data_IF_437110795356
#
_entry.id   IF_437110795356
#
_cell.length_a   1.000
_cell.length_b   1.000
_cell.length_c   1.000
_cell.angle_alpha   90.00
_cell.angle_beta   90.00
_cell.angle_gamma   90.00
#
_symmetry.space_group_name_H-M   'P 1'
#
loop_
_entity.id
_entity.type
_entity.pdbx_description
1 polymer ?
#
# COMPACT_ATOMS: atom_id res chain seq x y z
N UNK A 1 -0.24 -30.11 -17.39
CA UNK A 1 0.54 -28.82 -16.72
C UNK A 1 1.23 -29.55 -15.08
N UNK A 2 2.11 -29.44 -14.99
CA UNK A 2 3.07 -29.91 -13.74
C UNK A 2 3.39 -28.79 -12.52
N UNK A 3 3.24 -29.28 -11.48
CA UNK A 3 3.54 -28.02 -10.48
C UNK A 3 4.70 -27.43 -10.97
N UNK A 4 5.82 -27.68 -11.64
CA UNK A 4 6.91 -26.79 -11.84
C UNK A 4 6.26 -25.42 -13.10
N UNK A 5 5.36 -25.80 -13.79
CA UNK A 5 4.94 -24.67 -14.50
C UNK A 5 3.74 -23.60 -14.11
N UNK A 6 2.70 -24.60 -12.63
CA UNK A 6 2.30 -24.07 -11.63
C UNK A 6 2.92 -22.95 -11.19
N UNK A 7 4.36 -23.23 -10.41
CA UNK A 7 5.27 -22.85 -9.78
C UNK A 7 5.91 -21.34 -10.32
N UNK A 8 6.62 -21.58 -11.85
CA UNK A 8 6.57 -20.69 -12.68
C UNK A 8 5.42 -19.74 -13.05
N UNK A 9 4.19 -19.88 -13.05
CA UNK A 9 3.31 -19.26 -13.79
C UNK A 9 2.83 -18.38 -11.89
N UNK A 10 2.85 -18.86 -11.03
CA UNK A 10 2.89 -17.92 -9.95
C UNK A 10 3.87 -17.36 -9.43
N UNK A 11 5.13 -17.26 -9.87
CA UNK A 11 6.21 -16.39 -9.62
C UNK A 11 6.09 -14.98 -11.02
N UNK A 12 5.24 -15.44 -12.60
CA UNK A 12 5.20 -14.34 -13.06
C UNK A 12 4.05 -13.76 -12.33
N UNK A 13 2.99 -13.97 -12.30
CA UNK A 13 1.59 -13.17 -11.64
C UNK A 13 1.92 -12.43 -10.12
N UNK A 14 3.35 -13.18 -9.83
CA UNK A 14 3.39 -12.46 -8.37
C UNK A 14 4.53 -11.04 -9.14
N UNK A 15 5.15 -11.55 -10.04
CA UNK A 15 6.20 -10.19 -10.56
C UNK A 15 5.18 -8.94 -11.08
N UNK A 16 4.06 -9.80 -12.10
CA UNK A 16 3.23 -8.50 -12.39
C UNK A 16 2.67 -8.13 -11.48
N UNK A 17 1.71 -8.23 -10.81
CA UNK A 17 1.35 -7.97 -9.42
C UNK A 17 2.34 -6.91 -8.79
N UNK A 18 3.29 -6.96 -8.75
CA UNK A 18 4.01 -6.23 -7.79
C UNK A 18 4.39 -4.94 -8.42
N UNK A 19 5.21 -5.22 -10.04
CA UNK A 19 4.84 -4.16 -10.70
C UNK A 19 3.92 -3.08 -10.86
N UNK A 20 2.25 -3.43 -11.26
CA UNK A 20 1.10 -2.78 -10.96
C UNK A 20 1.18 -2.46 -9.67
N UNK A 21 1.35 -2.91 -8.84
CA UNK A 21 1.31 -1.72 -6.91
C UNK A 21 2.54 -0.99 -7.05
N UNK A 22 3.94 -1.08 -7.81
CA UNK A 22 4.71 0.10 -7.79
C UNK A 22 4.69 0.92 -8.44
N UNK A 23 3.66 0.96 -9.44
CA UNK A 23 2.92 1.88 -10.64
C UNK A 23 1.79 2.83 -10.15
N UNK A 24 0.77 1.96 -9.31
CA UNK A 24 0.38 2.71 -8.37
C UNK A 24 0.88 3.92 -7.16
N UNK A 25 1.95 3.26 -6.63
CA UNK A 25 2.33 4.54 -6.07
C UNK A 25 3.20 5.58 -6.57
N UNK A 26 3.61 4.88 -7.60
CA UNK A 26 3.90 6.38 -8.55
C UNK A 26 2.92 7.63 -9.01
N UNK A 27 1.29 6.72 -9.22
CA UNK A 27 0.66 7.25 -9.54
C UNK A 27 -0.15 8.33 -8.24
N UNK A 28 0.46 7.28 -7.02
CA UNK A 28 -0.47 7.92 -5.96
C UNK A 28 0.46 9.32 -5.51
N UNK A 29 1.94 9.52 -5.53
CA UNK A 29 2.88 10.37 -5.62
C UNK A 29 2.37 11.60 -6.99
N UNK A 30 1.56 11.45 -7.89
CA UNK A 30 1.47 12.48 -8.48
C UNK A 30 0.00 13.09 -7.90
N UNK A 31 -0.66 12.46 -7.53
CA UNK A 31 -1.93 12.79 -7.19
C UNK A 31 -2.04 13.38 -5.77
N UNK A 32 -1.39 12.75 -4.76
CA UNK A 32 -0.72 12.91 -3.12
C UNK A 32 0.26 12.95 -2.56
N UNK A 33 1.31 13.62 -3.02
CA UNK A 33 2.73 13.21 -2.81
C UNK A 33 2.94 13.18 -1.23
N UNK A 34 2.35 14.22 -0.78
CA UNK A 34 2.33 13.82 1.02
C UNK A 34 2.02 12.90 1.41
N UNK A 35 0.84 11.79 1.49
CA UNK A 35 0.46 10.69 1.64
C UNK A 35 1.77 9.69 1.22
N UNK A 36 2.24 9.67 -0.19
CA UNK A 36 2.95 9.03 -0.42
C UNK A 36 4.45 9.01 -0.08
N UNK A 37 5.05 10.44 0.05
CA UNK A 37 5.65 10.34 0.67
C UNK A 37 6.30 10.28 2.24
N UNK A 38 4.65 10.25 2.98
CA UNK A 38 4.40 9.29 4.42
C UNK A 38 4.72 8.45 4.32
N UNK A 39 4.06 7.75 3.47
CA UNK A 39 3.86 5.84 3.40
C UNK A 39 5.42 5.33 3.15
N UNK A 40 6.12 6.37 2.40
CA UNK A 40 7.93 5.77 2.34
C UNK A 40 8.59 5.83 3.58
N UNK A 41 8.73 6.90 3.91
CA UNK A 41 9.21 7.29 5.13
C UNK A 41 8.46 6.56 6.08
N UNK A 42 7.64 6.27 6.49
CA UNK A 42 6.95 4.99 7.50
C UNK A 42 7.44 3.62 7.30
N UNK A 43 7.46 3.21 6.44
CA UNK A 43 7.83 1.76 6.22
C UNK A 43 9.23 1.20 5.22
N UNK A 44 10.09 2.24 4.77
CA UNK A 44 11.58 2.52 4.55
C UNK A 44 11.83 1.46 3.01
N UNK A 45 10.91 1.24 2.50
CA UNK A 45 10.68 -0.11 1.14
C UNK A 45 9.42 0.34 0.65
N UNK A 46 9.52 0.60 -0.61
CA UNK A 46 8.45 0.87 -1.40
C UNK A 46 7.60 -0.31 -1.43
N UNK A 47 7.36 -1.86 -1.87
CA UNK A 47 6.82 -2.65 -1.56
C UNK A 47 5.97 -2.86 -0.45
N UNK A 48 6.44 -2.50 0.74
CA UNK A 48 5.71 -2.32 1.73
C UNK A 48 5.00 -1.13 1.82
N UNK A 49 5.10 -0.29 1.76
CA UNK A 49 4.71 1.20 1.61
C UNK A 49 2.81 0.59 0.83
N UNK A 50 3.29 0.13 -0.42
CA UNK A 50 2.38 -0.29 -1.76
C UNK A 50 1.50 -0.95 -1.30
N UNK A 51 2.21 -1.90 -0.60
CA UNK A 51 1.57 -3.42 0.34
C UNK A 51 0.47 -3.08 1.15
N UNK A 52 0.68 -1.93 2.40
CA UNK A 52 0.43 -1.60 3.12
C UNK A 52 -0.79 -0.17 2.64
N UNK A 53 -0.33 0.42 1.96
CA UNK A 53 -1.48 1.21 1.36
C UNK A 53 -3.20 0.53 0.23
N UNK A 54 -2.66 -0.79 -0.26
CA UNK A 54 -2.97 -1.43 -0.78
C UNK A 54 -4.47 -2.68 0.11
N UNK A 55 -3.72 -2.74 1.25
CA UNK A 55 -4.16 -3.96 2.04
C UNK A 55 -5.14 -3.28 3.06
N UNK A 56 -6.29 -3.87 3.44
CA UNK A 56 -6.95 -3.65 4.59
C UNK A 56 -6.36 -2.87 6.07
N UNK A 57 -6.93 -2.02 6.48
CA UNK A 57 -6.30 -1.72 8.10
C UNK A 57 -7.70 -1.36 8.87
N UNK A 58 -7.25 -2.09 10.07
CA UNK A 58 -8.39 -2.10 11.09
C UNK A 58 -8.84 -0.91 11.60
N UNK A 59 -7.79 0.02 11.98
CA UNK A 59 -7.99 1.17 12.25
C UNK A 59 -8.71 2.59 11.20
N UNK A 60 -8.93 2.11 10.07
CA UNK A 60 -9.73 2.67 8.89
C UNK A 60 -11.11 1.98 8.28
N UNK A 61 -11.55 0.56 9.80
CA UNK A 61 -12.59 0.35 9.26
C UNK A 61 -12.79 -1.06 8.37
N UNK A 62 -11.58 -1.54 8.43
CA UNK A 62 -11.11 -2.93 7.70
C UNK A 62 -11.58 -2.44 6.41
N UNK A 63 -11.00 -0.98 5.78
CA UNK A 63 -10.68 -1.00 4.34
C UNK A 63 -9.06 -0.64 4.05
N UNK A 64 -9.02 -0.78 2.84
CA UNK A 64 -8.04 -0.34 2.27
C UNK A 64 -7.42 1.24 2.12
N UNK A 65 -6.27 1.82 2.66
CA UNK A 65 -5.83 3.41 2.53
C UNK A 65 -6.15 3.70 1.33
N UNK A 66 -6.03 3.44 -0.16
CA UNK A 66 -6.20 3.95 -1.38
C UNK A 66 -8.02 4.29 -1.39
N UNK A 67 -8.65 3.06 -0.74
CA UNK A 67 -10.04 3.22 -0.77
C UNK A 67 -10.53 4.26 -0.05
N UNK A 68 -9.66 4.52 1.52
CA UNK A 68 -10.09 5.41 1.64
C UNK A 68 -9.80 6.95 1.64
N UNK A 69 -8.60 6.88 0.75
CA UNK A 69 -8.71 8.38 0.02
C UNK A 69 -9.43 8.52 -1.38
N UNK A 70 -9.85 7.57 -1.76
CA UNK A 70 -11.11 7.65 -3.15
C UNK A 70 -12.72 8.03 -1.95
N UNK A 71 -12.54 7.85 -0.98
CA UNK A 71 -13.65 7.87 -0.49
C UNK A 71 -13.84 9.48 0.57
N UNK A 72 -12.58 9.93 0.44
CA UNK A 72 -12.47 11.45 0.60
C UNK A 72 -12.11 11.74 2.22
N UNK A 73 -11.45 9.80 3.01
CA UNK A 73 -10.94 9.99 3.99
C UNK A 73 -9.44 10.51 4.20
N UNK A 74 -8.79 11.49 3.69
CA UNK A 74 -7.70 11.76 3.98
C UNK A 74 -6.54 11.62 5.09
N UNK A 75 -7.75 12.59 5.64
CA UNK A 75 -7.00 12.50 6.88
C UNK A 75 -6.77 11.16 7.86
N UNK A 76 -7.89 10.87 7.75
CA UNK A 76 -7.91 9.77 8.37
C UNK A 76 -7.22 8.32 8.29
N UNK A 77 -5.83 8.49 6.81
CA UNK A 77 -5.51 7.78 6.65
C UNK A 77 -4.09 8.26 7.16
N UNK A 78 -3.87 9.76 6.99
CA UNK A 78 -2.67 10.59 7.37
C UNK A 78 -2.61 10.20 9.05
N UNK A 79 -3.47 10.21 9.50
CA UNK A 79 -3.19 10.11 11.19
C UNK A 79 -3.04 8.72 10.96
N UNK A 80 -3.49 7.89 10.27
CA UNK A 80 -3.23 6.25 10.57
C UNK A 80 -1.58 6.30 10.24
N UNK A 81 -0.78 6.94 9.16
CA UNK A 81 1.09 6.77 9.17
C UNK A 81 1.74 7.49 10.02
N UNK A 82 1.00 8.62 10.39
CA UNK A 82 2.00 8.90 11.82
C UNK A 82 1.50 8.33 13.00
N UNK A 83 0.83 7.84 13.38
CA UNK A 83 0.61 6.85 14.49
C UNK A 83 1.70 5.64 14.37
N UNK A 84 1.37 4.68 12.88
CA UNK A 84 2.95 4.25 13.11
C UNK A 84 4.21 4.47 12.71
N UNK A 85 4.13 5.71 12.41
CA UNK A 85 5.73 6.30 12.52
C UNK A 85 5.99 7.13 13.91
N UNK A 86 4.89 7.17 14.82
CA UNK A 86 4.97 7.54 16.37
C UNK A 86 5.59 6.16 16.96
N UNK A 87 5.32 5.16 16.71
CA UNK A 87 4.83 3.86 17.67
C UNK A 87 3.86 4.01 18.31
N UNK A 88 2.41 4.68 18.34
CA UNK A 88 1.42 5.07 18.85
C UNK A 88 0.45 3.82 18.25
N UNK A 89 0.34 2.57 18.97
CA UNK A 89 -0.34 1.76 19.05
C UNK A 89 -1.57 1.98 19.69
N UNK A 90 -3.00 2.47 19.34
CA UNK A 90 -3.72 2.31 20.68
C UNK A 90 -5.20 1.53 19.69
#
# INVERSE_FOLDING_TARGET
MNINDLAKLAERYQHESEQSLMAMLDNLRDIDPEIADIALRVFNDRAKAIHWLASPVRSLGDIAPLQALAEGKREDVLRVLHQIMHGVYG
#
